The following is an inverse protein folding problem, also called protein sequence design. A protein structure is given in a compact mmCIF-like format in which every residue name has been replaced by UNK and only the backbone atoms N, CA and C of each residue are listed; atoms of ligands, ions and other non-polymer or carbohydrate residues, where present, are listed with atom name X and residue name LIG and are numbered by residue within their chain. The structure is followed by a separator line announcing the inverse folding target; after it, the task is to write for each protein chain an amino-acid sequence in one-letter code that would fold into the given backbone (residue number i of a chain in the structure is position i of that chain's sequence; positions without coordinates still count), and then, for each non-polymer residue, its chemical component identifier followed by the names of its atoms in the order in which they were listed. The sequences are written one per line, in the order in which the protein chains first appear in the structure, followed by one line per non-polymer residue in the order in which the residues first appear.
data_IF_655249324087
#
_entry.id   IF_655249324087
#
_cell.length_a   1.000
_cell.length_b   1.000
_cell.length_c   1.000
_cell.angle_alpha   90.00
_cell.angle_beta   90.00
_cell.angle_gamma   90.00
#
_symmetry.space_group_name_H-M   'P 1'
#
loop_
_entity.id
_entity.type
_entity.pdbx_description
1 polymer ?
#
# COMPACT_ATOMS: atom_id res chain seq x y z
N UNK A 1 -6.39 2.20 13.84
CA UNK A 1 -5.42 1.91 12.75
C UNK A 1 -6.03 1.64 11.72
N UNK A 2 -6.47 1.80 10.19
CA UNK A 2 -7.35 1.47 9.65
C UNK A 2 -6.43 0.06 8.61
N UNK A 3 -7.56 -1.04 8.35
CA UNK A 3 -7.14 -2.51 8.00
C UNK A 3 -6.49 -1.55 6.30
N UNK A 4 -6.69 -1.03 5.38
CA UNK A 4 -6.31 -0.32 4.39
C UNK A 4 -5.02 0.12 4.29
N UNK A 5 -4.84 1.05 5.41
CA UNK A 5 -3.18 1.44 5.92
C UNK A 5 -1.90 0.77 6.07
N UNK A 6 -2.72 -1.13 5.74
CA UNK A 6 -1.61 -1.61 5.21
C UNK A 6 -0.67 -1.51 4.27
N UNK A 7 -1.26 -1.10 3.01
CA UNK A 7 -0.49 -0.50 2.04
C UNK A 7 0.38 0.97 2.14
N UNK A 8 0.31 1.60 3.32
CA UNK A 8 1.23 3.08 3.37
C UNK A 8 0.55 3.98 2.17
N UNK A 9 -0.46 3.37 1.62
CA UNK A 9 -1.25 4.74 0.70
C UNK A 9 -1.86 5.56 1.87
N UNK A 10 -1.70 6.97 1.61
CA UNK A 10 -2.53 8.22 2.02
C UNK A 10 -4.17 8.35 1.75
N UNK A 11 -4.60 8.02 0.62
CA UNK A 11 -6.02 7.58 -0.16
C UNK A 11 -6.63 6.24 -0.46
N UNK A 12 -6.75 5.57 0.70
CA UNK A 12 -7.24 4.23 0.20
C UNK A 12 -8.62 4.28 0.97
N UNK A 13 -9.44 5.43 0.75
CA UNK A 13 -11.16 5.70 1.01
C UNK A 13 -11.62 5.81 -0.28
N UNK A 14 -10.71 6.38 -1.64
CA UNK A 14 -11.25 6.49 -2.74
C UNK A 14 -11.28 5.09 -3.49
N UNK A 15 -12.67 4.87 -4.18
CA UNK A 15 -12.99 3.68 -5.08
C UNK A 15 -12.15 3.54 -6.29
N UNK A 16 -11.44 2.95 -7.05
CA UNK A 16 -11.51 2.60 -8.48
C UNK A 16 -12.74 2.20 -9.00
N UNK A 17 -13.39 2.43 -10.56
CA UNK A 17 -14.02 1.46 -10.78
C UNK A 17 -13.31 0.28 -11.09
N UNK A 18 -12.30 -0.16 -11.14
CA UNK A 18 -12.08 -1.80 -11.48
C UNK A 18 -12.77 -2.63 -9.70
N UNK A 19 -12.64 -2.06 -8.82
CA UNK A 19 -13.25 -2.66 -7.74
C UNK A 19 -14.42 -2.80 -7.87
N UNK A 20 -15.43 -2.07 -8.39
CA UNK A 20 -16.70 -2.48 -8.39
C UNK A 20 -17.45 -3.77 -9.63
N UNK A 21 -16.10 -3.83 -10.30
CA UNK A 21 -16.19 -4.41 -11.33
C UNK A 21 -15.83 -5.81 -10.86
N UNK A 22 -14.78 -5.94 -10.14
CA UNK A 22 -14.36 -7.34 -9.79
C UNK A 22 -14.57 -7.69 -8.36
N UNK A 23 -15.63 -6.91 -7.68
CA UNK A 23 -15.95 -7.01 -6.20
C UNK A 23 -17.35 -6.94 -5.72
N UNK A 24 -18.24 -7.33 -5.15
CA UNK A 24 -19.41 -7.26 -4.59
C UNK A 24 -19.63 -6.01 -3.59
N UNK A 25 -20.49 -5.27 -2.94
CA UNK A 25 -20.28 -4.23 -2.33
C UNK A 25 -20.17 -5.07 -0.66
N UNK A 26 -20.60 -6.29 -0.30
CA UNK A 26 -20.58 -6.39 0.42
C UNK A 26 -19.46 -7.17 1.19
N UNK A 27 -18.43 -7.53 0.31
CA UNK A 27 -16.89 -8.11 0.43
C UNK A 27 -16.02 -7.06 0.56
N UNK A 28 -16.63 -5.66 0.18
CA UNK A 28 -15.82 -4.72 0.43
C UNK A 28 -15.56 -3.69 1.33
N UNK A 29 -17.03 -3.55 1.88
CA UNK A 29 -17.20 -2.51 3.26
C UNK A 29 -17.24 -3.67 3.97
N UNK A 30 -16.69 -4.87 4.22
CA UNK A 30 -16.19 -5.65 5.36
C UNK A 30 -14.71 -5.14 5.94
N UNK A 31 -13.64 -4.46 5.05
CA UNK A 31 -12.57 -4.08 5.43
C UNK A 31 -12.93 -2.22 5.35
N UNK A 32 -13.76 -1.61 5.34
CA UNK A 32 -14.82 0.04 5.77
C UNK A 32 -14.90 0.08 6.94
N UNK A 33 -15.87 -1.21 7.76
CA UNK A 33 -16.30 -0.78 8.65
C UNK A 33 -15.76 0.00 9.86
N UNK A 34 -17.05 1.41 10.15
CA UNK A 34 -16.59 2.43 10.74
C UNK A 34 -15.56 3.10 10.26
N UNK A 35 -15.81 3.33 9.19
CA UNK A 35 -14.70 4.00 8.03
C UNK A 35 -15.71 4.85 7.02
N UNK A 36 -15.17 5.48 6.27
CA UNK A 36 -15.96 6.39 4.59
C UNK A 36 -14.88 5.64 3.82
N UNK A 37 -16.21 5.92 2.58
CA UNK A 37 -16.12 5.69 1.28
C UNK A 37 -15.99 6.60 0.53
N UNK A 38 -15.29 7.61 -0.61
CA UNK A 38 -15.20 8.30 -1.62
C UNK A 38 -15.19 7.51 -3.04
N UNK A 39 -16.27 7.94 -3.33
CA UNK A 39 -16.39 7.71 -5.05
C UNK A 39 -16.83 8.96 -5.91
N UNK A 40 -15.92 9.24 -7.17
CA UNK A 40 -16.11 9.83 -8.06
C UNK A 40 -17.25 9.92 -8.87
N UNK A 41 -17.79 11.08 -9.10
CA UNK A 41 -19.47 11.13 -10.26
C UNK A 41 -19.28 10.23 -11.44
N UNK A 42 -17.52 10.49 -12.27
CA UNK A 42 -17.33 9.97 -13.13
C UNK A 42 -17.25 8.20 -13.02
N UNK A 43 -16.66 7.66 -12.02
CA UNK A 43 -16.69 6.70 -11.31
C UNK A 43 -18.23 5.55 -11.29
N UNK A 44 -19.17 6.44 -10.87
CA UNK A 44 -20.12 5.93 -10.75
C UNK A 44 -21.22 6.35 -12.45
N UNK A 45 -20.48 7.57 -13.39
CA UNK A 45 -21.42 7.35 -14.32
C UNK A 45 -20.87 6.34 -15.14
N UNK A 46 -19.88 5.88 -15.13
CA UNK A 46 -19.10 4.65 -15.86
C UNK A 46 -19.99 3.05 -15.61
N UNK A 47 -20.44 3.18 -13.53
CA UNK A 47 -20.82 2.16 -13.72
C UNK A 47 -22.55 1.82 -13.84
N UNK A 48 -23.07 3.33 -14.09
CA UNK A 48 -24.26 3.52 -14.77
C UNK A 48 -23.98 2.82 -16.17
N UNK A 49 -23.04 3.12 -16.86
CA UNK A 49 -22.96 3.09 -18.41
C UNK A 49 -22.87 1.82 -18.61
N UNK A 50 -22.07 0.89 -18.01
CA UNK A 50 -21.85 -0.59 -17.57
C UNK A 50 -22.92 -1.18 -17.42
N UNK A 51 -24.00 -0.84 -16.46
CA UNK A 51 -25.25 -1.49 -15.96
C UNK A 51 -26.24 -1.29 -16.99
N UNK A 52 -26.05 -0.50 -17.93
CA UNK A 52 -27.22 -0.20 -19.45
C UNK A 52 -26.79 -0.75 -20.42
N UNK A 53 -25.42 -1.38 -20.57
CA UNK A 53 -25.18 -2.02 -21.05
C UNK A 53 -25.70 -3.39 -21.27
N UNK A 54 -26.67 -4.00 -22.48
CA UNK A 54 -27.65 -5.32 -21.85
C UNK A 54 -26.37 -6.32 -22.76
N UNK A 55 -25.06 -6.30 -23.02
CA UNK A 55 -24.20 -7.17 -23.71
C UNK A 55 -23.13 -6.93 -22.46
N UNK A 56 -23.73 -6.46 -21.57
CA UNK A 56 -22.20 -6.79 -19.71
C UNK A 56 -23.22 -7.77 -18.75
N UNK A 57 -22.45 -8.70 -19.12
CA UNK A 57 -22.23 -10.05 -18.44
C UNK A 57 -21.96 -10.01 -16.57
N UNK A 58 -21.42 -8.81 -16.24
CA UNK A 58 -20.93 -8.39 -14.78
C UNK A 58 -21.86 -8.81 -13.79
N UNK A 59 -22.10 -9.41 -12.92
CA UNK A 59 -23.14 -9.73 -11.98
C UNK A 59 -22.65 -9.01 -11.08
N UNK A 60 -21.56 -8.00 -11.01
CA UNK A 60 -21.14 -7.38 -9.57
C UNK A 60 -22.06 -5.77 -9.35
N UNK A 61 -21.66 -5.55 -10.82
CA UNK A 61 -21.99 -3.88 -11.43
C UNK A 61 -23.09 -3.96 -11.18
N UNK A 62 -24.60 -4.89 -11.44
CA UNK A 62 -26.11 -4.46 -10.78
C UNK A 62 -25.94 -4.53 -9.62
N UNK A 63 -25.45 -5.27 -8.73
CA UNK A 63 -25.00 -5.13 -7.14
C UNK A 63 -25.12 -3.74 -6.49
N UNK A 64 -23.56 -3.10 -7.04
CA UNK A 64 -23.48 -1.60 -6.75
C UNK A 64 -24.17 -0.70 -7.13
N UNK A 65 -24.85 -0.78 -8.69
CA UNK A 65 -25.52 0.12 -8.92
C UNK A 65 -27.06 0.13 -7.80
N UNK A 66 -27.31 -0.93 -7.63
CA UNK A 66 -28.82 -1.58 -7.00
C UNK A 66 -28.54 -1.00 -5.28
N UNK A 67 -26.99 -1.21 -4.86
CA UNK A 67 -26.52 -0.55 -3.87
C UNK A 67 -26.39 1.15 -3.53
N UNK A 68 -26.35 1.11 -4.22
CA UNK A 68 -26.30 3.11 -4.36
C UNK A 68 -27.79 3.97 -4.72
N UNK A 69 -28.19 2.96 -5.34
CA UNK A 69 -29.50 3.94 -6.29
C UNK A 69 -30.65 3.68 -5.13
N UNK A 70 -30.24 2.00 -4.58
CA UNK A 70 -31.90 2.12 -3.49
C UNK A 70 -31.41 1.45 -1.95
N UNK A 71 -30.66 1.27 -2.00
CA UNK A 71 -29.92 0.82 -0.35
C UNK A 71 -29.57 2.29 0.33
N UNK A 72 -28.63 3.03 -0.29
CA UNK A 72 -28.27 4.53 -0.42
C UNK A 72 -29.14 5.40 -0.41
N UNK A 73 -30.10 5.59 -0.70
CA UNK A 73 -30.83 6.07 -1.56
C UNK A 73 -30.07 7.24 -2.37
N UNK A 74 -29.41 7.19 -3.28
CA UNK A 74 -28.46 8.46 -3.61
C UNK A 74 -29.08 9.18 -5.36
N UNK A 75 -29.21 8.00 -5.78
CA UNK A 75 -30.02 8.15 -7.71
C UNK A 75 -30.01 9.45 -7.07
N UNK A 76 -31.43 9.97 -6.85
CA UNK A 76 -31.61 11.81 -7.11
C UNK A 76 -30.74 12.83 -6.81
N UNK A 77 -29.70 12.07 -5.91
CA UNK A 77 -28.39 13.17 -4.97
C UNK A 77 -27.43 13.22 -6.13
N UNK A 78 -27.23 12.37 -6.97
CA UNK A 78 -26.33 12.38 -8.04
C UNK A 78 -26.64 12.55 -9.14
N UNK A 79 -27.49 12.36 -9.61
CA UNK A 79 -28.25 13.45 -10.21
C UNK A 79 -28.27 14.89 -10.58
N UNK A 80 -28.82 15.57 -8.54
CA UNK A 80 -28.34 16.73 -8.45
C UNK A 80 -26.84 17.13 -8.77
N UNK A 81 -25.83 16.46 -8.19
CA UNK A 81 -24.22 16.29 -8.26
C UNK A 81 -23.92 16.76 -9.77
N UNK A 82 -24.99 16.10 -10.89
CA UNK A 82 -24.14 16.19 -11.80
C UNK A 82 -24.98 17.66 -12.79
N UNK A 83 -26.12 18.07 -12.45
CA UNK A 83 -26.55 19.17 -12.92
C UNK A 83 -25.88 20.52 -12.12
N UNK A 84 -25.85 20.29 -10.88
CA UNK A 84 -25.47 21.47 -10.37
C UNK A 84 -24.17 21.93 -10.02
N UNK A 85 -23.24 23.03 -10.55
CA UNK A 85 -21.88 22.73 -11.14
C UNK A 85 -21.51 23.68 -9.39
N UNK A 86 -22.09 23.82 -8.89
CA UNK A 86 -21.78 24.73 -7.28
C UNK A 86 -21.93 23.51 -6.40
N UNK A 87 -22.13 22.49 -6.84
CA UNK A 87 -21.83 21.13 -5.39
C UNK A 87 -20.96 20.57 -6.06
N UNK A 88 -19.59 20.39 -4.92
CA UNK A 88 -18.61 19.72 -5.12
C UNK A 88 -18.70 17.89 -5.00
N UNK A 89 -19.14 18.34 -3.89
CA UNK A 89 -20.08 16.55 -3.28
C UNK A 89 -21.68 16.83 -2.83
N UNK A 90 -21.67 15.33 -2.65
CA UNK A 90 -23.05 14.78 -2.05
C UNK A 90 -22.97 13.73 -0.66
N UNK A 91 -23.30 13.66 -0.05
CA UNK A 91 -22.88 12.87 1.41
C UNK A 91 -22.90 13.95 2.38
N UNK A 92 -22.85 12.77 3.88
CA UNK A 92 -22.72 11.61 3.90
C UNK A 92 -24.12 10.82 3.68
N UNK A 93 -23.41 9.57 2.89
CA UNK A 93 -24.89 8.50 2.69
C UNK A 93 -23.99 7.51 4.03
N UNK A 94 -25.07 6.74 4.66
CA UNK A 94 -24.96 6.00 5.29
C UNK A 94 -25.27 4.38 5.82
N UNK A 95 -24.49 3.34 5.61
CA UNK A 95 -24.41 2.02 5.86
C UNK A 95 -24.42 1.70 6.59
N UNK A 96 -25.54 1.34 7.62
CA UNK A 96 -25.67 1.37 8.96
C UNK A 96 -25.41 -0.09 9.55
N UNK A 97 -24.89 -1.02 8.86
CA UNK A 97 -24.51 -2.21 8.70
C UNK A 97 -23.17 -2.80 9.14
N UNK A 98 -22.14 -2.03 8.63
CA UNK A 98 -20.74 -1.72 8.56
C UNK A 98 -20.45 -0.55 9.54
N UNK A 99 -21.25 0.64 10.10
CA UNK A 99 -21.28 1.94 9.94
C UNK A 99 -20.42 2.47 9.18
N UNK A 100 -20.17 2.22 7.70
CA UNK A 100 -19.40 3.27 6.86
C UNK A 100 -20.50 4.02 5.83
N UNK A 101 -19.74 5.62 6.20
CA UNK A 101 -20.51 6.34 5.06
C UNK A 101 -19.59 6.59 4.17
N UNK A 102 -20.65 7.27 2.98
CA UNK A 102 -20.18 7.39 1.46
C UNK A 102 -20.38 8.89 1.16
N UNK A 103 -19.16 9.47 0.42
CA UNK A 103 -19.39 10.60 -0.34
C UNK A 103 -18.72 10.98 -1.50
N UNK A 104 -19.37 11.22 -2.48
CA UNK A 104 -19.71 11.29 -3.87
C UNK A 104 -19.13 12.56 -4.26
N UNK A 105 -17.52 12.54 -5.21
CA UNK A 105 -17.41 14.25 -5.37
C UNK A 105 -17.68 13.86 -7.00
N UNK A 106 -18.06 15.31 -6.90
CA UNK A 106 -17.78 15.75 -8.98
C UNK A 106 -16.47 16.13 -9.26
N UNK A 107 -15.03 16.36 -8.49
CA UNK A 107 -14.48 16.20 -9.69
C UNK A 107 -13.00 14.89 -8.81
N UNK A 108 -12.57 13.89 -9.92
CA UNK A 108 -12.13 12.88 -10.00
C UNK A 108 -10.62 13.18 -8.87
N UNK A 109 -9.99 12.14 -8.20
CA UNK A 109 -9.24 12.55 -7.38
C UNK A 109 -8.27 12.39 -8.19
N UNK A 110 -6.70 12.86 -7.18
CA UNK A 110 -5.59 13.31 -8.14
C UNK A 110 -4.98 11.97 -8.17
N UNK A 111 -4.68 11.23 -7.16
CA UNK A 111 -4.46 10.06 -7.09
C UNK A 111 -4.54 9.14 -7.06
N UNK A 112 -4.22 7.70 -7.23
CA UNK A 112 -4.74 6.57 -8.29
C UNK A 112 -5.48 5.66 -6.53
N UNK A 113 -7.02 5.80 -6.65
CA UNK A 113 -7.59 5.34 -5.53
C UNK A 113 -7.24 3.83 -5.37
N UNK A 114 -8.18 3.66 -4.13
CA UNK A 114 -8.41 1.87 -3.61
C UNK A 114 -8.35 0.70 -5.27
N UNK A 115 -7.39 0.08 -6.07
CA UNK A 115 -7.83 -0.98 -7.10
C UNK A 115 -8.54 -2.16 -6.38
N UNK A 116 -8.89 -2.80 -7.74
CA UNK A 116 -8.96 -4.78 -7.27
C UNK A 116 -8.24 -5.79 -6.27
N UNK A 117 -6.71 -5.22 -7.25
CA UNK A 117 -5.64 -6.19 -6.68
C UNK A 117 -5.08 -5.69 -5.44
N UNK A 118 -5.46 -4.61 -4.58
CA UNK A 118 -5.32 -4.40 -3.43
C UNK A 118 -6.51 -4.75 -2.50
N UNK A 119 -8.18 -4.94 -3.00
CA UNK A 119 -8.92 -6.26 -2.05
C UNK A 119 -8.93 -7.39 -2.64
N UNK A 120 -8.06 -7.67 -3.54
CA UNK A 120 -7.86 -9.24 -3.57
C UNK A 120 -6.45 -9.47 -2.50
N UNK A 121 -5.72 -8.70 -2.44
CA UNK A 121 -4.70 -8.83 -1.01
C UNK A 121 -5.19 -9.04 0.11
N UNK A 122 -5.97 -7.36 0.29
CA UNK A 122 -7.01 -7.91 1.65
C UNK A 122 -7.13 -9.13 2.01
N UNK A 123 -8.31 -9.70 0.62
CA UNK A 123 -9.20 -10.87 1.05
C UNK A 123 -7.87 -12.41 1.04
N UNK A 124 -6.89 -12.24 0.29
CA UNK A 124 -6.44 -13.03 0.74
C UNK A 124 -5.67 -13.32 1.96
N UNK A 125 -5.02 -11.92 2.47
CA UNK A 125 -4.60 -11.77 3.99
C UNK A 125 -6.06 -11.98 5.07
N UNK A 126 -7.22 -12.00 4.83
CA UNK A 126 -8.29 -12.27 5.81
C UNK A 126 -8.36 -13.91 5.73
N UNK A 127 -7.60 -14.36 4.82
CA UNK A 127 -7.79 -15.68 4.98
C UNK A 127 -7.25 -16.78 5.98
N UNK A 128 -7.29 -17.89 6.41
CA UNK A 128 -7.24 -18.32 7.38
C UNK A 128 -5.48 -19.22 6.59
N UNK A 129 -4.49 -19.04 7.75
CA UNK A 129 -3.54 -19.87 7.21
C UNK A 129 -3.79 -20.90 6.94
N UNK A 130 -3.06 -21.66 6.29
CA UNK A 130 -2.51 -22.99 5.70
C UNK A 130 -1.05 -23.62 5.76
N UNK A 131 -0.87 -24.81 5.86
CA UNK A 131 0.64 -24.94 6.12
C UNK A 131 0.63 -25.92 4.85
N UNK A 132 1.72 -25.55 4.02
CA UNK A 132 2.42 -26.48 2.85
C UNK A 132 2.16 -27.82 2.59
N UNK A 133 1.31 -28.70 1.80
CA UNK A 133 1.15 -30.34 2.11
C UNK A 133 2.48 -30.63 1.85
N UNK A 134 3.89 -30.10 1.37
CA UNK A 134 5.08 -30.80 0.75
C UNK A 134 5.80 -30.49 1.68
N UNK A 135 5.70 -29.08 3.02
CA UNK A 135 6.33 -29.00 4.14
C UNK A 135 5.81 -29.49 5.62
N UNK A 136 4.34 -29.90 5.20
CA UNK A 136 3.54 -30.44 6.45
C UNK A 136 4.49 -32.42 6.26
N UNK A 137 3.85 -32.50 4.98
CA UNK A 137 4.56 -34.23 4.78
C UNK A 137 6.03 -34.35 5.41
N UNK A 138 7.10 -33.58 5.16
CA UNK A 138 8.26 -33.44 5.36
C UNK A 138 8.67 -33.37 6.91
N UNK A 139 7.69 -32.39 7.10
CA UNK A 139 8.01 -32.54 8.51
C UNK A 139 7.46 -33.66 9.74
N UNK A 140 6.56 -34.51 9.15
CA UNK A 140 6.12 -35.58 9.67
C UNK A 140 7.40 -36.52 10.12
N UNK A 141 7.81 -36.49 8.59
CA UNK A 141 9.11 -37.86 8.22
C UNK A 141 9.71 -37.62 8.96
N UNK A 142 10.42 -36.08 9.24
CA UNK A 142 11.80 -35.69 10.05
C UNK A 142 11.63 -36.34 11.31
N UNK A 143 10.55 -35.83 11.97
CA UNK A 143 10.22 -36.63 13.21
C UNK A 143 10.66 -38.15 13.91
N UNK A 144 10.08 -38.88 12.88
CA UNK A 144 10.04 -40.13 12.34
C UNK A 144 11.39 -40.70 12.35
N UNK A 145 12.52 -40.12 11.95
CA UNK A 145 13.83 -40.67 11.53
C UNK A 145 14.91 -40.66 12.33
N UNK A 146 15.37 -41.83 13.23
CA UNK A 146 16.85 -41.12 13.74
C UNK A 146 17.94 -40.40 12.90
N UNK A 147 18.49 -40.10 13.54
CA UNK A 147 19.86 -39.22 12.88
C UNK A 147 20.98 -40.36 12.80
N UNK A 148 20.59 -40.07 11.27
CA UNK A 148 21.95 -40.40 10.44
C UNK A 148 22.60 -39.44 9.43
N UNK A 149 23.59 -39.75 8.79
CA UNK A 149 24.18 -39.46 7.94
C UNK A 149 23.59 -39.12 6.82
N UNK A 150 22.77 -37.93 5.83
CA UNK A 150 22.16 -37.46 4.81
C UNK A 150 22.39 -37.94 3.93
N UNK A 151 21.98 -38.63 2.94
CA UNK A 151 22.35 -38.91 2.07
C UNK A 151 22.71 -37.23 0.82
N UNK A 152 23.47 -37.43 -0.53
CA UNK A 152 22.78 -35.78 -1.11
C UNK A 152 21.57 -35.68 -1.51
N UNK A 153 20.89 -36.73 -2.15
CA UNK A 153 19.46 -36.00 -2.58
C UNK A 153 18.35 -36.31 -1.03
N UNK A 154 18.56 -36.59 -0.18
CA UNK A 154 17.95 -36.00 1.39
C UNK A 154 18.39 -34.61 1.44
N UNK A 155 19.76 -34.57 1.70
CA UNK A 155 20.19 -32.91 1.70
C UNK A 155 19.86 -31.84 0.63
N UNK A 156 19.45 -32.35 -0.26
CA UNK A 156 18.58 -31.37 -1.86
C UNK A 156 17.16 -31.24 -1.54
N UNK A 157 16.54 -32.49 -1.12
CA UNK A 157 15.25 -32.40 -0.76
C UNK A 157 15.29 -31.21 0.67
N UNK A 158 16.00 -31.43 2.08
CA UNK A 158 15.44 -30.80 2.49
C UNK A 158 16.20 -28.97 2.34
N UNK A 159 17.11 -28.74 1.75
CA UNK A 159 17.08 -27.60 1.39
C UNK A 159 15.66 -27.30 0.65
N UNK A 160 15.48 -27.66 -0.58
CA UNK A 160 14.67 -27.35 -1.50
C UNK A 160 13.07 -26.84 -0.39
N UNK A 161 12.87 -27.56 0.68
CA UNK A 161 11.56 -27.48 1.55
C UNK A 161 12.02 -26.14 2.21
N UNK A 162 12.91 -26.09 2.74
CA UNK A 162 13.76 -24.98 3.72
C UNK A 162 13.51 -23.82 2.97
N UNK A 163 13.59 -23.51 1.87
CA UNK A 163 13.58 -22.46 0.54
C UNK A 163 12.00 -22.35 0.71
N UNK A 164 11.04 -23.23 0.49
CA UNK A 164 9.70 -22.81 0.15
C UNK A 164 8.95 -22.37 2.03
N UNK A 165 10.10 -23.14 2.33
CA UNK A 165 9.27 -22.76 4.57
C UNK A 165 9.55 -21.26 4.92
N UNK A 166 10.93 -20.48 4.03
CA UNK A 166 11.19 -19.38 4.31
C UNK A 166 10.25 -18.35 3.44
N UNK A 167 9.85 -18.43 1.82
CA UNK A 167 9.43 -17.85 1.37
C UNK A 167 7.68 -17.58 2.24
N UNK A 168 7.44 -19.00 2.52
CA UNK A 168 6.12 -19.11 3.39
C UNK A 168 6.02 -18.48 4.36
N UNK A 169 7.18 -18.18 5.51
CA UNK A 169 7.30 -17.72 6.86
C UNK A 169 7.01 -15.90 6.68
N UNK A 170 7.25 -15.52 5.55
CA UNK A 170 6.84 -14.03 5.13
C UNK A 170 5.32 -13.93 4.67
N UNK A 171 5.01 -14.84 3.95
CA UNK A 171 3.38 -14.52 3.56
C UNK A 171 2.91 -14.93 4.68
N UNK A 172 2.70 -16.49 5.26
CA UNK A 172 2.13 -16.33 6.95
C UNK A 172 2.54 -15.15 7.50
N UNK A 173 3.44 -14.90 7.96
CA UNK A 173 3.68 -13.34 9.11
C UNK A 173 2.89 -12.25 8.87
N UNK A 174 2.82 -11.98 7.29
CA UNK A 174 1.84 -10.88 6.38
C UNK A 174 0.25 -11.10 6.87
N UNK A 175 -0.15 -12.32 6.95
CA UNK A 175 -1.40 -12.67 7.15
C UNK A 175 -1.83 -12.78 9.06
N UNK A 176 -0.70 -12.98 9.80
CA UNK A 176 -1.10 -12.45 11.52
C UNK A 176 -0.86 -11.17 11.40
N UNK A 177 -0.10 -10.58 10.63
CA UNK A 177 0.11 -8.96 11.08
C UNK A 177 -1.25 -8.48 10.50
N UNK A 178 -1.69 -8.84 9.44
CA UNK A 178 -3.03 -8.53 9.82
C UNK A 178 -4.06 -8.83 10.48
N UNK A 179 -3.71 -9.92 10.94
CA UNK A 179 -5.41 -10.31 11.71
C UNK A 179 -5.29 -9.70 13.15
N UNK A 180 -3.69 -9.15 13.77
CA UNK A 180 -3.61 -7.90 14.52
C UNK A 180 -4.31 -6.57 14.28
N UNK A 181 -4.07 -6.45 13.39
CA UNK A 181 -4.36 -5.32 13.05
C UNK A 181 -6.05 -4.90 12.61
N UNK A 182 -6.79 -5.94 12.44
CA UNK A 182 -8.09 -6.29 12.39
C UNK A 182 -8.21 -6.68 13.57
N UNK A 183 -7.94 -7.04 14.77
CA UNK A 183 -8.47 -6.89 16.00
C UNK A 183 -8.13 -5.67 16.82
N UNK A 184 -7.23 -4.88 16.76
CA UNK A 184 -6.92 -3.85 16.89
C UNK A 184 -8.34 -2.33 16.33
N UNK A 185 -8.20 -2.71 15.12
CA UNK A 185 -9.42 -1.91 14.54
C UNK A 185 -10.80 -2.57 15.37
N UNK A 186 -11.18 -3.57 15.95
CA UNK A 186 -12.05 -4.02 16.17
C UNK A 186 -12.41 -3.38 17.97
N UNK A 187 -11.39 -3.84 18.32
CA UNK A 187 -11.14 -3.39 19.99
C UNK A 187 -11.33 -2.08 20.09
N UNK A 188 -10.74 -0.98 19.47
CA UNK A 188 -11.21 0.26 18.98
C UNK A 188 -12.30 0.49 18.94
N UNK A 189 -13.27 -0.20 18.17
CA UNK A 189 -14.85 0.31 17.83
C UNK A 189 -15.21 -0.40 19.07
N UNK A 190 -15.04 -1.61 20.04
CA UNK A 190 -16.17 -1.72 20.94
C UNK A 190 -15.52 -1.15 22.19
N UNK A 191 -14.54 -0.07 22.06
CA UNK A 191 -13.61 0.02 23.56
C UNK A 191 -14.14 2.10 23.19
N UNK A 192 -14.65 2.47 22.06
CA UNK A 192 -15.21 4.00 21.95
C UNK A 192 -16.01 4.35 22.74
N UNK A 193 -16.33 5.14 23.69
CA UNK A 193 -17.52 5.49 24.48
C UNK A 193 -18.48 6.17 22.99
N UNK A 194 -18.35 6.70 22.11
CA UNK A 194 -18.47 7.32 20.61
C UNK A 194 -18.66 6.39 19.50
N UNK A 195 -19.20 4.78 19.85
CA UNK A 195 -19.40 4.00 18.80
C UNK A 195 -21.34 4.37 18.28
N UNK A 196 -20.95 5.54 17.54
CA UNK A 196 -22.53 5.86 17.26
C UNK A 196 -22.26 6.61 15.51
N UNK A 197 -22.81 6.98 15.12
CA UNK A 197 -22.69 7.30 13.72
C UNK A 197 -22.50 8.75 13.54
N UNK A 198 -21.29 9.34 12.92
CA UNK A 198 -20.83 10.26 12.69
C UNK A 198 -21.99 11.29 12.25
N UNK A 199 -22.11 12.39 12.66
CA UNK A 199 -23.17 13.57 12.69
C UNK A 199 -22.52 14.15 11.16
N UNK A 200 -23.30 14.79 10.14
CA UNK A 200 -22.63 15.30 9.06
C UNK A 200 -21.52 16.76 9.78
N UNK A 201 -20.63 17.51 8.95
CA UNK A 201 -19.61 18.36 9.44
C UNK A 201 -20.37 19.50 8.73
N UNK A 202 -20.62 20.34 9.68
CA UNK A 202 -21.01 21.72 9.74
C UNK A 202 -20.02 22.61 8.81
N UNK A 203 -19.80 22.72 7.64
CA UNK A 203 -18.58 23.72 7.15
C UNK A 203 -19.31 24.54 6.05
N UNK A 204 -20.78 25.39 6.72
CA UNK A 204 -20.77 26.63 5.65
C UNK A 204 -20.85 27.48 6.89
N UNK A 205 -19.49 28.83 6.14
CA UNK A 205 -20.15 30.00 6.71
C UNK A 205 -20.86 30.67 5.91
N UNK A 206 -21.84 31.44 6.60
CA UNK A 206 -22.71 32.03 5.55
C UNK A 206 -22.36 33.65 5.16
N UNK A 207 -22.12 33.53 3.76
CA UNK A 207 -21.41 35.41 2.81
C UNK A 207 -21.41 36.16 3.71
N UNK A 208 -20.45 37.16 4.07
CA UNK A 208 -21.25 38.42 4.89
C UNK A 208 -21.44 39.14 3.52
N UNK A 209 -22.53 40.34 4.18
CA UNK A 209 -22.78 41.31 3.01
C UNK A 209 -21.90 42.62 2.85
N UNK A 210 -21.30 42.91 1.81
CA UNK A 210 -20.54 43.94 1.73
C UNK A 210 -20.60 45.28 2.55
N UNK A 211 -19.94 45.66 3.16
CA UNK A 211 -20.04 47.17 4.03
C UNK A 211 -20.35 48.00 3.03
N UNK A 212 -21.57 48.79 3.41
CA UNK A 212 -21.03 50.28 2.41
C UNK A 212 -20.30 50.89 2.83
N UNK A 213 -19.52 51.28 3.07
CA UNK A 213 -18.33 52.39 3.04
C UNK A 213 -18.56 53.98 3.22
N UNK A 214 -19.53 54.47 4.52
CA UNK A 214 -20.25 55.74 4.33
C UNK A 214 -18.68 56.44 3.83
N UNK A 215 -18.68 57.38 2.98
CA UNK A 215 -17.38 58.39 2.72
C UNK A 215 -18.04 59.31 3.42
N UNK A 216 -17.52 60.05 4.54
CA UNK A 216 -17.38 60.96 4.51
C UNK A 216 -16.30 61.63 4.49
N UNK A 217 -16.31 62.39 3.15
CA UNK A 217 -14.96 63.60 2.71
C UNK A 217 -15.69 64.28 1.59
N UNK A 218 -15.33 65.70 1.66
CA UNK A 218 -15.88 66.61 0.60
C UNK A 218 -15.38 66.52 -0.72
N UNK A 219 -16.67 66.03 -1.97
CA UNK A 219 -16.20 66.80 -3.16
C UNK A 219 -15.00 66.02 -3.83
N UNK A 220 -15.25 64.91 -4.11
CA UNK A 220 -14.50 64.49 -5.70
C UNK A 220 -15.39 63.07 -5.88
N UNK A 221 -16.28 63.13 -6.78
CA UNK A 221 -16.79 61.88 -7.63
C UNK A 221 -15.90 60.89 -7.80
N UNK A 222 -15.75 59.44 -7.03
CA UNK A 222 -15.03 58.69 -7.50
C UNK A 222 -15.95 57.62 -8.10
N UNK A 223 -16.01 57.56 -9.28
CA UNK A 223 -16.99 56.21 -10.23
C UNK A 223 -16.25 55.03 -9.83
N UNK A 224 -15.07 54.50 -9.53
CA UNK A 224 -14.62 53.32 -9.02
C UNK A 224 -15.16 52.92 -8.29
N UNK A 225 -14.75 53.25 -7.13
CA UNK A 225 -15.53 52.89 -5.52
C UNK A 225 -16.97 52.21 -5.44
N UNK A 226 -18.07 52.79 -6.54
CA UNK A 226 -19.17 52.50 -6.59
C UNK A 226 -19.34 51.18 -7.88
N UNK A 227 -18.91 50.94 -8.81
CA UNK A 227 -18.42 49.84 -9.63
C UNK A 227 -17.38 48.70 -8.90
N UNK A 228 -16.97 48.94 -7.64
CA UNK A 228 -16.39 48.02 -7.28
C UNK A 228 -17.35 47.64 -5.97
N UNK A 229 -18.17 48.26 -5.21
CA UNK A 229 -19.06 48.03 -4.30
C UNK A 229 -19.83 47.07 -4.96
N UNK A 230 -20.61 47.31 -6.31
CA UNK A 230 -21.36 46.59 -6.85
C UNK A 230 -21.34 45.49 -7.61
N UNK A 231 -19.75 45.19 -7.96
CA UNK A 231 -18.87 43.66 -7.94
C UNK A 231 -19.12 42.95 -6.68
N UNK A 232 -18.54 43.64 -5.94
CA UNK A 232 -18.73 42.85 -4.04
C UNK A 232 -20.22 42.23 -3.96
N UNK A 233 -20.92 43.14 -4.09
CA UNK A 233 -22.43 43.02 -4.02
C UNK A 233 -23.09 41.76 -4.96
N UNK A 234 -22.88 41.93 -6.20
CA UNK A 234 -22.87 40.37 -7.47
C UNK A 234 -22.22 39.42 -6.77
N UNK A 235 -21.22 39.31 -6.34
CA UNK A 235 -20.13 38.37 -5.56
C UNK A 235 -20.80 37.88 -4.70
N UNK A 236 -21.03 39.15 -3.44
CA UNK A 236 -22.21 38.50 -2.31
C UNK A 236 -23.30 37.35 -2.91
N UNK A 237 -23.91 38.04 -3.81
CA UNK A 237 -25.27 37.47 -4.36
C UNK A 237 -25.15 36.02 -4.83
N UNK A 238 -24.10 35.57 -5.44
CA UNK A 238 -23.21 34.76 -6.02
C UNK A 238 -23.04 33.67 -4.92
N UNK A 239 -22.01 34.00 -4.45
CA UNK A 239 -21.85 33.27 -2.72
C UNK A 239 -22.96 32.93 -1.83
N UNK A 240 -23.75 33.77 -2.10
CA UNK A 240 -25.12 33.46 -1.20
C UNK A 240 -26.07 32.50 -1.47
N UNK A 241 -26.10 32.53 -3.15
CA UNK A 241 -26.54 31.62 -4.16
C UNK A 241 -26.13 30.19 -3.73
N UNK A 242 -25.12 29.95 -3.94
CA UNK A 242 -23.59 28.82 -4.08
C UNK A 242 -24.10 27.95 -1.98
N UNK A 243 -23.91 29.18 -1.24
CA UNK A 243 -24.21 28.86 0.04
C UNK A 243 -25.63 28.30 0.63
N UNK A 244 -26.58 28.61 -0.01
CA UNK A 244 -27.99 28.31 -0.01
C UNK A 244 -28.19 26.69 -0.96
N UNK A 245 -27.30 26.42 -1.95
CA UNK A 245 -27.31 25.28 -2.30
C UNK A 245 -26.44 23.88 -1.46
N UNK A 246 -25.53 24.43 -1.05
CA UNK A 246 -24.67 23.45 0.01
C UNK A 246 -25.20 23.26 1.24
N UNK A 247 -26.02 24.26 1.68
CA UNK A 247 -26.42 24.26 3.05
C UNK A 247 -27.76 23.07 2.65
N UNK A 248 -28.55 23.37 1.76
CA UNK A 248 -29.42 22.67 1.47
C UNK A 248 -29.34 20.98 1.05
N UNK A 249 -28.14 20.69 0.61
CA UNK A 249 -27.36 19.21 0.81
C UNK A 249 -27.53 18.57 1.94
N UNK A 250 -26.39 20.05 2.71
CA UNK A 250 -26.22 19.42 4.32
C UNK A 250 -27.47 18.70 5.24
N UNK A 251 -28.52 19.83 4.36
CA UNK A 251 -30.17 19.18 5.57
C UNK A 251 -30.13 18.22 5.06
N UNK A 252 -30.24 17.45 3.55
CA UNK A 252 -30.30 16.54 3.32
C UNK A 252 -29.48 15.54 4.12
N UNK A 253 -28.50 15.44 4.02
CA UNK A 253 -27.56 14.35 4.88
C UNK A 253 -27.61 14.57 6.45
N UNK A 254 -28.08 15.94 7.10
CA UNK A 254 -29.07 15.67 8.38
C UNK A 254 -29.79 14.26 8.30
N UNK A 255 -31.47 14.96 7.63
CA UNK A 255 -32.16 13.83 7.18
C UNK A 255 -31.92 12.87 7.67
N UNK A 256 -30.31 12.03 6.49
CA UNK A 256 -30.18 10.98 6.17
C UNK A 256 -29.51 10.24 7.30
N UNK A 257 -28.88 10.97 8.09
CA UNK A 257 -28.26 10.71 9.43
C UNK A 257 -29.52 10.58 10.46
N UNK A 258 -30.32 11.39 10.43
CA UNK A 258 -31.73 11.45 11.34
C UNK A 258 -32.83 9.95 11.25
N UNK A 259 -32.68 9.61 10.30
CA UNK A 259 -33.43 8.49 9.95
C UNK A 259 -32.40 6.70 10.48
N UNK A 260 -31.05 7.07 9.89
CA UNK A 260 -30.08 5.95 10.24
C UNK A 260 -30.14 5.68 11.92
N UNK A 261 -30.48 7.07 12.55
CA UNK A 261 -29.95 6.74 13.60
C UNK A 261 -31.24 6.09 14.77
N UNK A 262 -32.54 6.04 13.88
CA UNK A 262 -33.94 5.58 14.06
C UNK A 262 -33.76 3.78 13.93
N UNK A 263 -32.88 3.52 13.41
CA UNK A 263 -32.35 1.90 13.40
C UNK A 263 -30.99 1.17 14.17
N UNK A 264 -29.96 2.47 14.48
CA UNK A 264 -28.87 2.64 14.81
C UNK A 264 -28.63 1.36 16.37
N UNK A 265 -29.71 1.86 17.06
CA UNK A 265 -29.44 0.98 18.19
C UNK A 265 -29.69 -0.54 18.27
N UNK A 266 -30.76 -1.09 17.11
CA UNK A 266 -30.40 -2.55 16.82
C UNK A 266 -29.39 -2.71 15.62
N UNK A 267 -28.64 -2.37 14.74
CA UNK A 267 -27.77 -2.65 14.34
C UNK A 267 -26.40 -2.20 14.65
N UNK A 268 -26.33 -1.51 15.59
CA UNK A 268 -25.17 -1.54 16.86
C UNK A 268 -25.21 -2.21 17.55
N UNK A 269 -25.93 -3.25 17.90
CA UNK A 269 -26.26 -4.43 18.59
C UNK A 269 -25.43 -5.49 17.46
N UNK A 270 -26.19 -5.59 16.23
CA UNK A 270 -25.39 -6.65 15.63
C UNK A 270 -24.18 -6.39 15.15
N UNK A 271 -23.68 -5.16 15.34
CA UNK A 271 -21.70 -4.80 14.58
C UNK A 271 -20.80 -5.31 15.64
N UNK A 272 -21.49 -4.75 17.02
CA UNK A 272 -20.46 -5.39 18.62
C UNK A 272 -20.84 -6.32 18.57
N UNK A 273 -21.47 -7.38 18.03
CA UNK A 273 -21.44 -8.97 18.26
C UNK A 273 -20.75 -9.71 16.98
N UNK A 274 -21.08 -9.03 15.87
CA UNK A 274 -20.25 -9.16 14.66
C UNK A 274 -18.56 -9.28 14.96
N UNK A 275 -18.29 -8.09 15.75
CA UNK A 275 -16.88 -7.56 15.28
C UNK A 275 -16.22 -8.29 16.94
N UNK A 276 -16.68 -8.87 17.81
CA UNK A 276 -16.41 -9.71 18.71
C UNK A 276 -16.53 -10.97 18.44
N UNK A 277 -16.92 -11.66 17.06
CA UNK A 277 -16.67 -12.71 16.38
C UNK A 277 -15.71 -12.81 15.64
N UNK A 278 -15.44 -11.60 14.80
CA UNK A 278 -14.33 -11.13 14.44
C UNK A 278 -12.84 -11.36 14.95
N UNK A 279 -13.04 -11.01 16.47
CA UNK A 279 -11.86 -10.74 17.25
C UNK A 279 -11.64 -12.10 17.68
N UNK A 280 -12.92 -13.13 18.35
CA UNK A 280 -12.62 -14.62 18.16
C UNK A 280 -12.48 -15.07 17.01
N UNK A 281 -12.25 -15.35 15.91
CA UNK A 281 -11.73 -16.15 14.49
C UNK A 281 -10.12 -15.02 14.11
N UNK A 282 -10.38 -13.73 14.69
CA UNK A 282 -8.62 -13.80 14.12
C UNK A 282 -7.90 -13.94 15.12
N UNK A 283 -8.00 -14.08 16.56
CA UNK A 283 -7.21 -14.73 17.32
C UNK A 283 -6.81 -15.68 17.60
N UNK A 284 -8.08 -16.82 16.40
CA UNK A 284 -7.76 -18.32 16.41
C UNK A 284 -6.68 -18.43 14.76
N UNK A 285 -6.99 -17.89 14.12
CA UNK A 285 -6.16 -17.70 12.47
C UNK A 285 -4.48 -16.99 13.09
N UNK A 286 -4.43 -16.09 14.10
CA UNK A 286 -2.91 -15.73 14.44
C UNK A 286 -2.35 -16.96 15.16
N UNK A 287 -3.49 -17.88 16.11
CA UNK A 287 -2.85 -18.98 16.52
C UNK A 287 -2.73 -20.29 16.04
N UNK A 288 -3.01 -20.23 14.65
CA UNK A 288 -2.94 -21.06 14.02
C UNK A 288 -1.36 -20.75 12.88
N UNK A 289 -1.60 -19.26 12.72
CA UNK A 289 -0.34 -18.86 11.93
C UNK A 289 1.22 -19.20 12.11
N UNK A 290 0.79 -18.96 13.69
CA UNK A 290 2.31 -18.92 14.69
C UNK A 290 2.59 -20.49 15.17
N UNK A 291 1.72 -21.04 15.09
CA UNK A 291 2.04 -22.83 14.82
C UNK A 291 2.58 -23.07 13.40
N UNK A 292 1.88 -22.32 12.88
CA UNK A 292 2.49 -22.89 10.85
C UNK A 292 4.35 -22.56 11.13
N UNK A 293 4.41 -20.86 11.34
CA UNK A 293 5.78 -20.48 11.53
C UNK A 293 6.85 -21.45 12.38
N UNK A 294 6.35 -21.66 14.07
CA UNK A 294 6.96 -22.87 14.37
C UNK A 294 7.35 -23.90 13.42
N UNK A 295 6.61 -24.53 13.10
CA UNK A 295 6.90 -25.54 12.05
C UNK A 295 7.82 -25.47 11.25
N UNK A 296 7.55 -24.32 10.54
CA UNK A 296 8.84 -24.17 9.55
C UNK A 296 10.03 -23.75 10.09
N UNK A 297 10.06 -23.03 10.99
CA UNK A 297 11.47 -22.86 11.48
C UNK A 297 11.98 -24.04 12.50
N UNK A 298 10.83 -24.60 12.73
CA UNK A 298 11.51 -26.18 13.56
C UNK A 298 12.14 -27.05 12.20
N UNK A 299 12.14 -26.63 10.98
CA UNK A 299 12.61 -27.34 9.99
C UNK A 299 14.21 -26.92 9.51
N UNK A 300 13.85 -25.86 9.20
CA UNK A 300 15.34 -24.54 9.15
C UNK A 300 16.16 -25.16 10.56
N UNK A 301 15.73 -25.15 11.33
CA UNK A 301 16.80 -25.53 12.92
C UNK A 301 17.10 -27.19 12.01
N UNK A 302 16.87 -28.05 11.06
CA UNK A 302 16.94 -29.42 11.30
C UNK A 302 17.93 -29.17 10.23
N UNK A 303 18.37 -28.43 9.00
CA UNK A 303 18.87 -28.43 8.48
C UNK A 303 21.00 -28.35 8.62
N UNK A 304 21.03 -28.50 10.04
CA UNK A 304 22.19 -28.80 10.53
C UNK A 304 23.24 -27.49 9.97
N UNK A 305 22.53 -26.07 10.08
CA UNK A 305 23.64 -25.26 9.06
C UNK A 305 23.63 -24.01 10.48
N UNK A 306 24.68 -23.11 10.44
CA UNK A 306 24.67 -22.20 10.98
C UNK A 306 23.45 -20.85 10.76
N UNK A 307 22.73 -20.47 11.84
CA UNK A 307 21.12 -19.22 11.45
C UNK A 307 22.09 -18.07 10.54
N UNK A 308 23.31 -17.53 10.59
CA UNK A 308 23.92 -16.92 9.28
C UNK A 308 23.10 -16.84 7.95
N UNK A 309 23.11 -18.49 7.79
CA UNK A 309 23.21 -19.03 6.36
C UNK A 309 21.44 -19.39 5.98
N UNK A 310 20.56 -19.34 7.34
CA UNK A 310 19.13 -19.36 6.98
C UNK A 310 18.26 -18.40 6.25
N UNK A 311 19.13 -17.86 5.26
CA UNK A 311 18.16 -17.31 4.18
C UNK A 311 18.12 -17.55 3.04
N UNK A 312 17.18 -17.25 2.21
CA UNK A 312 17.19 -17.80 0.60
C UNK A 312 18.40 -17.60 -0.09
N UNK A 313 19.10 -16.60 -0.52
CA UNK A 313 20.56 -16.80 -1.20
C UNK A 313 21.31 -17.62 -0.46
N UNK A 314 21.92 -17.93 0.86
CA UNK A 314 22.52 -18.97 1.35
C UNK A 314 21.77 -20.32 0.87
N UNK A 315 20.81 -20.62 0.71
CA UNK A 315 20.26 -22.02 0.59
C UNK A 315 20.11 -22.72 -0.77
N UNK A 316 19.62 -21.34 -1.42
CA UNK A 316 19.66 -21.70 -2.90
C UNK A 316 21.10 -21.68 -3.36
N UNK A 317 22.37 -20.94 -2.98
CA UNK A 317 23.56 -21.44 -3.26
C UNK A 317 23.72 -22.82 -2.82
N UNK A 318 23.65 -23.37 -1.25
CA UNK A 318 24.04 -24.45 -1.30
C UNK A 318 23.40 -25.72 -1.93
N UNK A 319 22.05 -25.26 -2.67
CA UNK A 319 21.26 -26.40 -3.52
C UNK A 319 22.12 -26.69 -4.73
N UNK A 320 22.71 -25.06 -5.49
CA UNK A 320 23.74 -25.48 -7.22
C UNK A 320 24.61 -26.37 -6.42
N UNK A 321 25.23 -25.87 -5.12
CA UNK A 321 26.91 -26.70 -5.12
C UNK A 321 26.75 -28.23 -5.00
N UNK A 322 25.37 -28.90 -3.98
CA UNK A 322 25.48 -30.14 -3.90
C UNK A 322 24.72 -30.50 -5.44
N UNK A 323 23.71 -29.69 -5.91
CA UNK A 323 23.28 -30.53 -7.41
C UNK A 323 24.47 -30.68 -8.36
N UNK A 324 25.16 -29.80 -8.71
CA UNK A 324 26.30 -29.19 -9.52
C UNK A 324 27.44 -30.95 -8.90
N UNK A 325 27.74 -31.00 -8.02
CA UNK A 325 28.30 -31.77 -7.10
C UNK A 325 29.65 -30.91 -6.83
N UNK A 326 29.87 -29.66 -6.64
CA UNK A 326 30.38 -28.98 -6.25
C UNK A 326 31.20 -29.31 -5.16
N UNK A 327 29.92 -29.27 -4.43
CA UNK A 327 30.34 -30.19 -2.84
C UNK A 327 29.36 -31.32 -2.87
N UNK A 328 29.83 -31.84 -1.51
CA UNK A 328 29.42 -33.42 -1.02
C UNK A 328 28.44 -33.61 0.14
N UNK A 329 28.60 -32.31 0.95
CA UNK A 329 28.20 -31.82 2.56
C UNK A 329 28.07 -30.44 2.67
N UNK A 330 27.04 -30.35 3.85
CA UNK A 330 26.32 -29.15 4.06
C UNK A 330 27.61 -28.24 4.83
N UNK A 331 28.52 -28.74 4.87
CA UNK A 331 30.02 -28.12 5.36
C UNK A 331 30.98 -27.81 4.44
N UNK A 332 30.88 -28.70 3.61
CA UNK A 332 31.35 -27.98 2.22
C UNK A 332 30.69 -26.43 1.23
N UNK A 333 29.36 -26.77 1.34
CA UNK A 333 28.67 -25.92 0.88
C UNK A 333 29.12 -24.13 1.72
N UNK A 334 29.19 -24.59 3.12
CA UNK A 334 29.42 -23.33 3.56
C UNK A 334 30.79 -22.59 3.72
N UNK A 335 31.75 -23.76 3.56
CA UNK A 335 33.11 -23.29 3.04
C UNK A 335 33.64 -22.76 1.34
N UNK A 336 32.39 -23.07 1.04
CA UNK A 336 32.71 -22.15 -0.28
C UNK A 336 31.67 -21.15 -0.77
N UNK A 337 30.74 -21.19 0.16
CA UNK A 337 30.33 -20.10 -0.14
C UNK A 337 30.66 -18.83 0.76
N UNK A 338 31.38 -19.07 2.00
CA UNK A 338 32.32 -17.82 2.59
C UNK A 338 33.70 -17.99 1.77
N UNK A 339 34.11 -18.89 0.96
CA UNK A 339 35.25 -18.58 -0.90
C UNK A 339 34.61 -17.63 -1.81
N UNK A 340 33.58 -17.76 -1.77
CA UNK A 340 33.16 -17.07 -3.13
C UNK A 340 32.58 -15.82 -2.74
N UNK A 341 32.26 -15.26 -1.21
CA UNK A 341 31.53 -13.79 -0.70
C UNK A 341 33.48 -13.04 -0.63
N UNK A 342 34.23 -13.53 -0.23
CA UNK A 342 35.71 -13.25 -0.24
C UNK A 342 36.19 -12.79 -1.46
N UNK A 343 35.76 -14.03 -2.55
CA UNK A 343 36.75 -13.33 -3.57
C UNK A 343 35.50 -12.55 -4.30
N UNK A 344 34.32 -12.12 -3.97
CA UNK A 344 33.77 -11.01 -4.60
C UNK A 344 33.78 -9.63 -3.89
N UNK A 345 34.38 -9.93 -2.89
CA UNK A 345 34.73 -8.70 -1.47
C UNK A 345 36.20 -8.47 -2.46
N UNK A 346 36.89 -8.86 -2.88
CA UNK A 346 38.10 -8.64 -3.21
C UNK A 346 38.09 -7.78 -4.81
N UNK A 347 36.84 -8.74 -5.79
CA UNK A 347 36.87 -8.20 -6.76
C UNK A 347 36.16 -6.50 -6.59
N UNK A 348 35.57 -6.58 -5.69
CA UNK A 348 34.33 -5.20 -5.39
C UNK A 348 35.63 -4.14 -4.82
N UNK A 349 36.45 -4.29 -3.83
CA UNK A 349 37.67 -4.05 -3.80
C UNK A 349 39.18 -3.45 -4.54
N UNK A 350 39.04 -4.46 -5.92
CA UNK A 350 39.84 -4.10 -7.07
C UNK A 350 38.77 -3.28 -7.83
N UNK A 351 37.73 -3.17 -8.41
CA UNK A 351 37.02 -2.32 -8.75
C UNK A 351 37.14 -0.94 -8.20
N UNK A 352 36.75 -0.34 -7.27
CA UNK A 352 36.80 0.72 -6.32
C UNK A 352 38.45 1.39 -6.46
N UNK A 353 39.58 0.25 -6.92
CA UNK A 353 40.83 0.61 -6.58
C UNK A 353 41.19 1.14 -8.26
N UNK A 354 40.33 -0.04 -9.02
CA UNK A 354 40.84 0.64 -10.36
C UNK A 354 40.12 2.17 -11.05
N UNK A 355 38.98 2.39 -10.45
CA UNK A 355 37.80 3.67 -10.59
C UNK A 355 38.70 4.87 -10.08
N UNK A 356 39.55 4.72 -8.67
CA UNK A 356 40.26 5.49 -8.21
C UNK A 356 41.53 5.66 -9.11
N UNK A 357 42.06 5.05 -9.32
CA UNK A 357 42.98 4.97 -9.92
C UNK A 357 43.01 5.49 -11.68
N UNK A 358 41.69 5.50 -12.08
CA UNK A 358 41.44 6.60 -13.30
C UNK A 358 40.94 8.16 -13.22
N UNK A 359 40.23 7.98 -12.29
CA UNK A 359 40.32 9.09 -11.37
C UNK A 359 41.05 10.04 -11.29
N UNK A 360 42.58 9.25 -10.85
CA UNK A 360 43.63 10.11 -10.04
C UNK A 360 43.98 10.35 -11.49
N UNK A 361 44.29 9.53 -12.66
CA UNK A 361 45.01 10.00 -14.05
C UNK A 361 44.17 11.12 -14.43
N UNK A 362 43.10 10.84 -14.63
CA UNK A 362 42.24 11.89 -15.59
C UNK A 362 41.95 13.05 -14.77
N UNK A 363 42.15 13.41 -13.07
CA UNK A 363 42.28 14.38 -12.55
C UNK A 363 43.89 14.76 -13.14
N UNK A 364 45.51 14.03 -12.94
CA UNK A 364 46.15 15.19 -13.27
C UNK A 364 46.47 15.09 -14.52
N UNK A 365 45.62 14.51 -15.59
CA UNK A 365 45.81 14.76 -17.04
C UNK A 365 44.98 16.34 -16.74
N UNK A 366 44.09 16.33 -16.55
CA UNK A 366 43.20 17.63 -16.75
C UNK A 366 44.49 19.18 -15.77
N UNK A 367 45.03 18.70 -14.93
CA UNK A 367 45.65 19.49 -14.03
C UNK A 367 47.01 19.79 -15.16
N UNK A 368 47.55 19.06 -15.89
CA UNK A 368 48.74 19.07 -16.19
C UNK A 368 48.18 19.57 -17.80
N UNK A 369 47.28 19.53 -18.37
CA UNK A 369 46.29 20.17 -19.35
C UNK A 369 46.24 21.52 -19.21
N UNK A 370 46.11 22.12 -18.06
CA UNK A 370 45.38 23.24 -17.42
C UNK A 370 46.71 24.36 -17.09
N UNK A 371 48.14 23.31 -16.86
CA UNK A 371 49.10 23.66 -16.47
C UNK A 371 50.45 23.70 -17.60
N UNK A 372 49.90 23.63 -18.94
CA UNK A 372 51.16 23.08 -19.84
C UNK A 372 50.10 23.38 -21.20
N UNK A 373 50.18 24.04 -22.26
CA UNK A 373 49.33 24.65 -23.53
C UNK A 373 49.71 22.85 -24.22
N UNK A 374 49.45 21.81 -23.60
CA UNK A 374 49.24 20.93 -24.26
C UNK A 374 47.55 20.49 -24.77
N UNK A 375 47.06 20.37 -25.99
CA UNK A 375 45.62 20.32 -26.74
C UNK A 375 45.28 18.60 -25.64
N UNK A 376 44.22 19.05 -25.14
CA UNK A 376 43.88 17.76 -24.94
C UNK A 376 43.27 16.73 -25.76
N UNK A 377 44.03 15.45 -26.05
CA UNK A 377 43.14 14.90 -27.59
C UNK A 377 44.29 13.76 -27.45
N UNK A 378 44.46 13.10 -26.82
CA UNK A 378 44.63 11.38 -27.24
C UNK A 378 44.19 9.97 -26.00
N UNK A 379 43.56 9.82 -25.96
CA UNK A 379 43.15 8.18 -25.11
C UNK A 379 43.67 7.74 -23.92
N UNK A 380 42.91 8.75 -22.70
CA UNK A 380 43.44 8.09 -21.53
C UNK A 380 44.26 6.81 -21.10
N UNK A 381 43.46 5.39 -21.70
CA UNK A 381 43.39 4.61 -21.89
C UNK A 381 45.41 4.13 -22.39
N UNK A 382 46.13 4.64 -23.40
CA UNK A 382 47.51 4.97 -23.40
C UNK A 382 48.15 5.06 -22.34
N UNK A 383 47.48 5.88 -21.56
CA UNK A 383 47.98 6.62 -19.93
C UNK A 383 48.28 6.08 -19.31
N UNK A 384 47.51 4.82 -18.70
CA UNK A 384 47.73 3.78 -18.03
C UNK A 384 48.58 3.19 -17.95
N UNK A 385 48.72 2.28 -19.23
CA UNK A 385 49.14 1.39 -19.85
C UNK A 385 50.88 2.20 -19.35
N UNK A 386 51.08 3.27 -19.60
CA UNK A 386 52.45 3.87 -19.64
C UNK A 386 52.77 4.28 -17.90
N UNK A 387 51.97 4.41 -17.49
CA UNK A 387 51.58 4.30 -15.47
C UNK A 387 52.32 3.23 -14.49
N UNK A 388 51.49 2.30 -15.39
CA UNK A 388 51.52 0.84 -15.08
C UNK A 388 52.90 0.18 -15.45
N UNK A 389 53.34 0.57 -16.61
CA UNK A 389 54.40 0.13 -17.33
C UNK A 389 55.93 0.50 -16.62
N UNK A 390 55.92 2.41 -15.84
CA UNK A 390 56.36 3.35 -14.86
C UNK A 390 56.74 2.30 -13.69
N UNK A 391 55.60 1.69 -12.67
CA UNK A 391 55.56 1.12 -11.59
C UNK A 391 56.21 -0.21 -12.01
N UNK A 392 56.13 -0.87 -12.91
CA UNK A 392 56.78 -2.16 -13.10
C UNK A 392 58.00 -2.05 -13.09
N UNK A 393 58.63 -0.76 -13.32
CA UNK A 393 59.98 -0.42 -13.88
C UNK A 393 60.61 0.32 -12.65
N UNK A 394 59.52 0.69 -11.51
CA UNK A 394 59.74 1.19 -10.29
C UNK A 394 59.76 0.22 -9.56
N UNK A 395 60.05 -1.38 -9.27
CA UNK A 395 60.01 -2.40 -8.71
C UNK A 395 61.27 -3.06 -8.91
N UNK A 396 62.68 -2.44 -9.02
CA UNK A 396 63.54 -3.49 -8.77
C UNK A 396 64.07 -3.86 -7.44
N UNK A 397 63.58 -5.65 -7.17
CA UNK A 397 64.19 -6.43 -5.94
C UNK A 397 64.14 -5.28 -4.62
N UNK A 398 63.14 -5.64 -3.89
CA UNK A 398 63.80 -6.32 -2.52
C UNK A 398 63.36 -7.32 -1.95
N UNK A 399 64.14 -8.29 -3.09
CA UNK A 399 64.31 -10.17 -2.24
C UNK A 399 66.14 -10.44 -2.58
N UNK A 400 66.61 -10.01 -1.31
CA UNK A 400 67.65 -10.18 -0.87
C UNK A 400 67.46 -10.29 0.59
#
# INVERSE_FOLDING_TARGET
MLLLSFFGKEEYNNLDISVFTEYPPDIVLEFYQHNFVNISLSVYQQLKEQFADPDNINENIPKWVLFIDKLLDMESCLVALEENQHLDFVGPAYYITTNTRFFFFRTPFEHEGTMADEIAELIELSGTPVIDDLIARHYATMKCKPSSRKSRDELLNDLQISISALEEIEHIYRQVLFQRRLIDARESFLNSPYAALNEPEKYLIKPQKPAKKRSVSFGFFQPRSKLSFEEACQQYNHDLKVYYMKYREHEKACERYKLCLKDWEFEKNHLINRSIEDIKKAKLKIKKGNRIIKIYNEILNNLEIHGRYQNIDSLSRFYYFLDTGRALSMQECMNLFEQELYWEDLKESQDRLERNIMATVCYLHAEAAATTEFEPGKQAENLIEIALRRLREISPAETS
#
